data_IF_081138484964
#
_entry.id   IF_081138484964
#
_cell.length_a   1.000
_cell.length_b   1.000
_cell.length_c   1.000
_cell.angle_alpha   90.00
_cell.angle_beta   90.00
_cell.angle_gamma   90.00
#
_symmetry.space_group_name_H-M   'P 1'
#
loop_
_entity.id
_entity.type
_entity.pdbx_description
1 polymer ?
#
# COMPACT_ATOMS: atom_id res chain seq x y z
N UNK A 1 6.33 -2.49 -3.09
CA UNK A 1 6.12 -1.63 -1.59
C UNK A 1 6.41 -2.24 -1.04
N UNK A 2 7.60 -2.57 -0.08
CA UNK A 2 7.94 -3.34 1.16
C UNK A 2 7.32 -3.37 2.36
N UNK A 3 6.64 -4.06 2.40
CA UNK A 3 5.73 -4.89 3.91
C UNK A 3 6.35 -5.51 5.06
N UNK A 4 6.07 -5.16 6.03
CA UNK A 4 6.10 -5.96 7.93
C UNK A 4 4.98 -6.18 8.16
N UNK A 5 4.36 -7.58 8.58
CA UNK A 5 3.27 -7.85 9.09
C UNK A 5 3.44 -8.43 10.52
N UNK A 6 3.09 -7.80 11.31
CA UNK A 6 3.18 -8.02 12.83
C UNK A 6 1.72 -7.87 13.96
N UNK A 7 0.90 -8.69 14.97
CA UNK A 7 0.43 -8.74 15.03
C UNK A 7 -1.01 -8.32 14.46
N UNK A 8 -1.22 -9.14 13.06
CA UNK A 8 -1.89 -8.55 12.07
C UNK A 8 -2.36 -7.33 11.44
N UNK A 9 -1.39 -6.24 11.78
CA UNK A 9 -1.41 -5.08 11.31
C UNK A 9 0.06 -5.01 10.25
N UNK A 10 -0.44 -4.41 8.86
CA UNK A 10 0.31 -4.61 7.83
C UNK A 10 1.01 -3.09 7.99
N UNK A 11 2.11 -2.88 8.12
CA UNK A 11 2.95 -1.80 7.70
C UNK A 11 3.88 -1.54 6.29
N UNK A 12 3.62 -0.82 5.57
CA UNK A 12 4.37 -0.33 4.78
C UNK A 12 5.14 0.55 4.43
N UNK A 13 6.55 0.15 4.30
CA UNK A 13 7.66 1.31 4.73
C UNK A 13 7.33 2.47 3.97
N UNK A 14 8.21 3.87 4.80
CA UNK A 14 8.08 4.94 4.09
C UNK A 14 8.75 5.29 3.25
N UNK A 15 9.43 4.62 2.53
CA UNK A 15 10.42 5.28 1.30
C UNK A 15 8.91 4.31 0.01
N UNK A 16 8.70 3.92 0.22
CA UNK A 16 7.72 3.13 -0.67
C UNK A 16 6.39 3.80 -0.84
N UNK A 17 6.04 4.30 0.04
CA UNK A 17 4.97 5.23 -0.35
C UNK A 17 5.11 6.32 -1.23
N UNK A 18 3.16 6.68 -1.48
CA UNK A 18 3.15 7.84 -2.23
C UNK A 18 3.34 9.40 -1.49
N UNK A 19 4.18 10.15 -2.46
CA UNK A 19 4.18 11.90 -1.90
C UNK A 19 3.07 12.30 -2.62
N UNK A 20 2.65 13.44 -1.63
CA UNK A 20 1.73 14.06 -1.97
C UNK A 20 2.46 15.43 -2.99
N UNK A 21 2.26 16.12 -3.74
CA UNK A 21 2.64 17.28 -4.50
C UNK A 21 1.45 18.51 -5.20
N UNK A 22 2.10 19.22 -4.20
CA UNK A 22 0.81 20.82 -4.40
C UNK A 22 1.12 20.85 -6.17
N UNK A 23 -0.04 21.10 -6.94
CA UNK A 23 -0.08 20.80 -8.38
C UNK A 23 0.82 19.87 -8.77
N UNK A 24 1.41 18.67 -8.74
CA UNK A 24 0.81 17.61 -9.32
C UNK A 24 -0.09 16.73 -9.78
N UNK A 25 0.62 15.55 -10.39
CA UNK A 25 -0.77 14.34 -11.00
C UNK A 25 -1.47 14.50 -9.90
N UNK A 26 -2.72 14.74 -10.55
CA UNK A 26 -4.20 14.29 -9.84
C UNK A 26 -4.74 13.09 -9.52
N UNK A 27 -3.82 11.86 -10.25
CA UNK A 27 -3.78 10.89 -10.14
C UNK A 27 -3.14 10.11 -8.89
N UNK A 28 -1.81 10.75 -8.65
CA UNK A 28 -0.74 10.67 -7.77
C UNK A 28 -1.61 10.67 -6.27
N UNK A 29 -1.88 12.45 -6.40
CA UNK A 29 -2.48 12.99 -5.47
C UNK A 29 -3.82 12.51 -4.73
N UNK A 30 -4.46 11.74 -5.40
CA UNK A 30 -5.52 11.06 -5.45
C UNK A 30 -4.90 9.74 -4.81
N UNK A 31 -4.05 9.00 -5.33
CA UNK A 31 -3.43 7.91 -4.74
C UNK A 31 -3.03 7.94 -3.35
N UNK A 32 -2.16 9.01 -3.31
CA UNK A 32 -1.80 9.56 -1.82
C UNK A 32 -3.01 9.36 -0.72
N UNK A 33 -4.25 9.92 -1.49
CA UNK A 33 -5.60 10.32 -0.34
C UNK A 33 -6.29 8.65 -0.22
N UNK A 34 -6.25 8.01 -0.96
CA UNK A 34 -7.36 7.00 -1.25
C UNK A 34 -6.11 6.28 0.14
N UNK A 35 -4.88 5.47 -0.68
CA UNK A 35 -4.01 5.06 0.51
C UNK A 35 -4.11 5.34 2.41
N UNK A 36 -4.17 6.95 2.26
CA UNK A 36 -4.29 7.44 3.41
C UNK A 36 -5.27 7.72 4.34
N UNK A 37 -6.57 7.82 3.57
CA UNK A 37 -8.05 7.53 4.01
C UNK A 37 -7.82 6.17 4.80
N UNK A 38 -7.69 5.09 4.60
CA UNK A 38 -7.99 3.64 5.13
C UNK A 38 -7.15 3.16 6.04
N UNK A 39 -5.92 4.04 6.49
CA UNK A 39 -5.00 3.77 7.04
C UNK A 39 -5.28 3.81 8.70
N UNK A 40 -4.91 3.04 9.62
CA UNK A 40 -4.86 3.12 11.05
C UNK A 40 -3.86 3.81 11.25
N UNK A 41 -3.01 4.25 10.75
CA UNK A 41 -1.75 5.13 11.32
C UNK A 41 -1.06 5.74 10.12
N UNK A 42 -1.11 6.77 9.67
CA UNK A 42 -0.22 7.76 8.60
C UNK A 42 0.27 8.67 9.20
N UNK A 43 1.68 9.02 9.87
CA UNK A 43 2.71 10.03 10.17
C UNK A 43 3.55 10.13 8.61
N UNK A 44 3.92 11.25 9.08
CA UNK A 44 4.88 11.81 7.59
C UNK A 44 6.09 10.93 7.97
N UNK A 45 7.07 10.76 6.69
CA UNK A 45 8.01 10.05 7.09
C UNK A 45 7.97 8.62 8.22
N UNK A 46 6.92 8.05 7.91
CA UNK A 46 6.80 6.72 9.01
C UNK A 46 6.06 5.93 8.25
N UNK A 47 6.04 4.71 8.36
CA UNK A 47 5.43 3.53 7.96
C UNK A 47 4.20 3.63 8.15
N UNK A 48 3.17 3.57 6.96
CA UNK A 48 1.61 3.44 7.37
C UNK A 48 1.11 2.11 7.50
N UNK A 49 0.48 1.92 8.18
CA UNK A 49 -0.58 1.13 9.06
C UNK A 49 -2.05 0.72 8.88
N UNK A 50 -2.21 -0.72 8.25
CA UNK A 50 -3.62 -1.01 8.07
C UNK A 50 -4.30 -2.12 8.81
N UNK A 51 -4.65 -1.94 9.42
CA UNK A 51 -5.77 -3.23 10.22
C UNK A 51 -6.29 -3.80 9.23
N UNK A 52 -6.88 -5.21 9.52
CA UNK A 52 -7.11 -6.54 9.00
C UNK A 52 -8.51 -5.81 7.83
N UNK A 53 -9.30 -5.50 8.54
CA UNK A 53 -10.60 -4.66 8.44
C UNK A 53 -10.38 -3.96 7.20
N UNK A 54 -9.26 -3.63 6.37
CA UNK A 54 -9.05 -2.18 5.52
C UNK A 54 -8.38 -3.33 4.47
N UNK A 55 -7.91 -4.32 4.67
CA UNK A 55 -7.20 -5.20 3.93
C UNK A 55 -7.62 -5.46 2.54
N UNK A 56 -9.06 -5.91 2.38
CA UNK A 56 -9.86 -6.00 1.01
C UNK A 56 -10.25 -4.11 0.11
N UNK A 57 -10.35 -3.30 1.06
CA UNK A 57 -10.21 -2.09 0.60
C UNK A 57 -8.56 -2.02 -0.23
N UNK A 58 -8.12 -2.26 0.47
CA UNK A 58 -6.38 -1.81 0.08
C UNK A 58 -6.07 -2.48 -1.01
N UNK A 59 -6.31 -3.66 -1.29
CA UNK A 59 -6.45 -4.76 -2.44
C UNK A 59 -6.93 -4.57 -3.55
N UNK A 60 -8.13 -3.92 -3.60
CA UNK A 60 -8.93 -3.66 -4.74
C UNK A 60 -8.23 -2.41 -5.27
N UNK A 61 -8.18 -1.07 -4.16
CA UNK A 61 -7.66 -0.25 -4.73
C UNK A 61 -6.20 -0.36 -5.25
N UNK A 62 -5.40 -1.22 -4.83
CA UNK A 62 -3.99 -1.15 -5.74
C UNK A 62 -4.03 -1.89 -7.29
N UNK A 63 -5.02 -2.35 -6.76
CA UNK A 63 -5.66 -3.19 -8.41
C UNK A 63 -5.79 -2.05 -9.35
N UNK A 64 -6.73 -1.51 -9.24
CA UNK A 64 -7.47 -0.21 -9.85
C UNK A 64 -6.66 0.85 -10.37
N UNK A 65 -5.23 0.77 -9.48
CA UNK A 65 -4.28 1.70 -9.87
C UNK A 65 -3.17 0.88 -10.61
N UNK A 66 -3.12 -0.01 -9.88
CA UNK A 66 -1.95 -0.84 -11.95
C UNK A 66 -2.98 -0.95 -12.80
N UNK A 67 -4.09 -1.42 -12.48
CA UNK A 67 -4.78 -1.09 -13.82
C UNK A 67 -5.00 0.04 -14.74
N UNK A 68 -4.47 1.05 -13.99
CA UNK A 68 -4.99 2.56 -14.71
C UNK A 68 -3.62 2.86 -15.63
N UNK A 69 -2.80 2.35 -15.28
CA UNK A 69 -1.18 2.12 -16.09
C UNK A 69 -0.65 3.46 -15.81
N UNK A 70 -1.55 4.57 -14.66
CA UNK A 70 -0.37 5.56 -13.92
C UNK A 70 0.56 5.38 -13.11
N UNK A 71 0.82 4.53 -12.45
CA UNK A 71 1.67 3.80 -11.64
C UNK A 71 2.56 2.69 -12.19
N UNK A 72 3.83 3.09 -11.21
CA UNK A 72 3.97 1.41 -11.41
C UNK A 72 4.14 0.36 -10.91
N UNK A 73 4.82 -1.16 -10.73
CA UNK A 73 4.60 -2.18 -9.84
C UNK A 73 4.73 -1.92 -8.53
N UNK A 74 6.22 -1.08 -8.59
CA UNK A 74 6.54 -0.98 -7.52
C UNK A 74 5.77 -0.16 -6.00
N UNK A 75 4.94 0.47 -7.34
CA UNK A 75 3.92 1.73 -5.89
C UNK A 75 2.92 0.70 -5.71
N UNK A 76 2.30 -0.19 -6.73
CA UNK A 76 1.18 -0.49 -6.82
C UNK A 76 1.17 -2.50 -5.77
N UNK A 77 2.67 -2.73 -5.76
CA UNK A 77 2.24 -4.17 -5.51
C UNK A 77 2.61 -4.16 -3.69
N UNK A 78 2.46 -5.43 -2.62
CA UNK A 78 2.82 -5.52 -1.86
C UNK A 78 4.29 -6.23 -2.00
N UNK A 79 4.99 -6.59 -1.14
CA UNK A 79 6.25 -7.00 -1.11
C UNK A 79 6.54 -7.28 -0.05
N UNK A 80 6.60 -9.13 0.37
CA UNK A 80 6.63 -9.63 1.92
C UNK A 80 8.09 -10.31 2.00
N UNK A 81 8.28 -10.72 2.97
CA UNK A 81 9.39 -11.22 3.43
C UNK A 81 9.41 -12.53 3.21
N UNK A 82 10.14 -13.02 2.52
CA UNK A 82 9.90 -15.35 2.06
C UNK A 82 9.43 -15.84 3.67
N UNK A 83 9.71 -15.37 4.41
CA UNK A 83 9.40 -15.99 5.45
C UNK A 83 8.10 -15.81 6.01
N UNK A 84 7.55 -14.74 5.49
CA UNK A 84 5.93 -14.32 5.86
C UNK A 84 4.88 -14.76 4.98
N UNK A 85 4.12 -15.40 5.47
CA UNK A 85 3.28 -16.16 5.04
C UNK A 85 2.07 -15.07 4.97
N UNK A 86 1.51 -14.46 3.19
CA UNK A 86 0.95 -13.54 2.73
C UNK A 86 -0.54 -14.33 3.04
N UNK A 87 -1.32 -13.07 3.77
CA UNK A 87 -2.92 -13.00 3.75
C UNK A 87 -3.89 -13.06 2.49
N UNK A 88 -4.98 -14.24 2.84
CA UNK A 88 -5.78 -14.33 1.59
C UNK A 88 -6.04 -13.16 0.98
N UNK A 89 -6.51 -11.97 1.48
CA UNK A 89 -6.87 -10.77 1.12
C UNK A 89 -5.98 -10.37 0.39
N UNK A 90 -4.58 -10.71 0.43
CA UNK A 90 -4.01 -9.24 0.26
C UNK A 90 -2.93 -10.58 -1.06
N UNK A 91 -2.99 -11.78 -1.40
CA UNK A 91 -2.13 -12.57 -1.86
C UNK A 91 -2.13 -12.28 -3.65
N UNK A 92 -3.30 -11.81 -3.88
CA UNK A 92 -3.23 -11.21 -5.38
C UNK A 92 -2.18 -9.85 -6.22
N UNK A 93 -1.90 -8.88 -5.35
CA UNK A 93 -1.45 -7.47 -4.94
C UNK A 93 -0.41 -7.97 -4.53
N UNK A 94 0.15 -9.04 -4.13
CA UNK A 94 1.55 -9.41 -3.30
C UNK A 94 2.56 -10.43 -3.90
N UNK A 95 3.67 -10.35 -3.79
CA UNK A 95 4.90 -10.93 -3.92
C UNK A 95 6.29 -10.79 -3.09
N UNK A 96 6.83 -12.01 -2.73
CA UNK A 96 8.04 -12.24 -1.91
C UNK A 96 9.29 -11.28 -2.54
N UNK A 97 10.04 -10.97 -1.49
CA UNK A 97 11.74 -10.29 -1.97
C UNK A 97 12.62 -11.07 -0.98
#
# INVERSE_FOLDING_TARGET
MRVKLEDNILSINHEDLPEYKKGGSVVRNSYFWALKSISCYASRHKDWEYDPEVWVALARMLISFTESGYLGDRETSLEFPQDTPIPEELRYISSYF
#
